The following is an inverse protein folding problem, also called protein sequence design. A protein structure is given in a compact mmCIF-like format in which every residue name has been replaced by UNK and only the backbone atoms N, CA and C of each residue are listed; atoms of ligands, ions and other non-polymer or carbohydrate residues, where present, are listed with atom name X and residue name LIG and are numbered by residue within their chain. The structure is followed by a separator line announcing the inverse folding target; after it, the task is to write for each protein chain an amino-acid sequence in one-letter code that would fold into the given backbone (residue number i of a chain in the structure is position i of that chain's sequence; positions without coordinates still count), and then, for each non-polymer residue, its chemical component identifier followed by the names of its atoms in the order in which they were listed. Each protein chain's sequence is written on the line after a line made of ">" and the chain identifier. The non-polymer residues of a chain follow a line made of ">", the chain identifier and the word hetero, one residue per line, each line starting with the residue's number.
data_IF_736899235975
#
_entry.id   IF_736899235975
#
_cell.length_a   1.000
_cell.length_b   1.000
_cell.length_c   1.000
_cell.angle_alpha   90.00
_cell.angle_beta   90.00
_cell.angle_gamma   90.00
#
_symmetry.space_group_name_H-M   'P 1'
#
loop_
_entity.id
_entity.type
_entity.pdbx_description
1 polymer ?
#
# COMPACT_ATOMS: atom_id res chain seq x y z
N UNK A 1 10.23 66.25 67.86
CA UNK A 1 10.33 65.24 67.44
C UNK A 1 9.60 64.91 66.25
N UNK A 2 10.57 64.92 64.97
CA UNK A 2 9.93 65.04 63.48
C UNK A 2 10.68 63.88 63.42
N UNK A 3 9.39 62.76 63.05
CA UNK A 3 9.34 61.79 62.23
C UNK A 3 9.19 61.99 60.68
N UNK A 4 10.46 61.66 59.66
CA UNK A 4 10.56 61.67 58.32
C UNK A 4 10.06 60.38 57.65
N UNK A 5 8.71 60.56 56.95
CA UNK A 5 8.33 59.43 56.57
C UNK A 5 9.58 59.06 54.97
N UNK A 6 10.12 58.02 54.71
CA UNK A 6 10.53 57.80 53.65
C UNK A 6 9.94 56.96 52.58
N UNK A 7 9.14 57.35 51.37
CA UNK A 7 8.16 57.00 50.62
C UNK A 7 9.07 56.62 49.32
N UNK A 8 9.57 55.15 50.09
CA UNK A 8 9.79 54.35 48.79
C UNK A 8 9.11 53.97 47.54
N UNK A 9 8.72 54.75 46.41
CA UNK A 9 8.72 54.43 44.87
C UNK A 9 8.77 53.25 44.62
N UNK A 10 8.34 51.96 44.50
CA UNK A 10 8.39 50.76 44.15
C UNK A 10 8.81 51.31 42.36
N UNK A 11 9.57 50.76 41.42
CA UNK A 11 9.56 51.70 40.73
C UNK A 11 9.10 50.32 39.52
N UNK A 12 7.71 50.29 39.16
CA UNK A 12 6.51 49.79 38.63
C UNK A 12 7.15 49.46 36.80
N UNK A 13 8.43 49.39 36.77
CA UNK A 13 8.51 49.57 34.96
C UNK A 13 9.84 48.54 34.91
N UNK A 14 10.10 48.60 36.23
CA UNK A 14 11.39 47.26 36.41
C UNK A 14 11.03 45.46 36.14
N UNK A 15 9.84 45.58 36.73
CA UNK A 15 8.89 44.15 36.85
C UNK A 15 7.97 43.71 35.56
N UNK A 16 7.71 44.76 34.71
CA UNK A 16 6.91 44.41 33.84
C UNK A 16 7.94 43.97 32.47
N UNK A 17 9.11 44.11 32.13
CA UNK A 17 10.67 43.96 31.73
C UNK A 17 11.02 42.50 31.92
N UNK A 18 10.72 42.28 32.83
CA UNK A 18 11.19 40.53 33.35
C UNK A 18 10.32 39.47 33.03
N UNK A 19 9.05 39.82 33.33
CA UNK A 19 7.78 39.16 32.91
C UNK A 19 7.70 39.12 31.26
N UNK A 20 7.85 39.97 30.49
CA UNK A 20 7.98 39.52 29.02
C UNK A 20 9.33 39.25 28.37
N UNK A 21 10.48 38.96 29.08
CA UNK A 21 11.44 38.45 28.56
C UNK A 21 12.00 36.96 28.86
N UNK A 22 10.86 36.62 30.20
CA UNK A 22 11.08 34.81 30.03
C UNK A 22 10.13 34.30 29.88
N UNK A 23 8.74 34.98 29.59
CA UNK A 23 7.75 34.28 28.58
C UNK A 23 7.82 34.27 26.75
N UNK A 24 9.20 34.98 26.13
CA UNK A 24 8.93 35.12 24.86
C UNK A 24 9.60 33.40 24.87
N UNK A 25 10.57 32.80 25.47
CA UNK A 25 11.16 31.80 24.63
C UNK A 25 10.44 30.06 24.91
N UNK A 26 9.68 30.56 26.10
CA UNK A 26 8.62 29.49 26.08
C UNK A 26 7.47 29.41 24.66
N UNK A 27 7.18 30.51 24.52
CA UNK A 27 5.93 30.28 23.07
C UNK A 27 6.88 29.69 21.89
N UNK A 28 8.11 30.03 22.05
CA UNK A 28 8.79 29.45 20.89
C UNK A 28 9.29 28.12 21.03
N UNK A 29 9.78 27.38 21.65
CA UNK A 29 9.67 26.02 22.08
C UNK A 29 8.39 24.82 22.06
N UNK A 30 7.21 25.71 22.24
CA UNK A 30 5.47 25.01 22.06
C UNK A 30 5.42 24.83 20.32
N UNK A 31 6.18 25.68 19.52
CA UNK A 31 5.79 25.70 18.32
C UNK A 31 6.59 24.80 17.27
N UNK A 32 7.79 24.24 18.00
CA UNK A 32 8.59 23.65 17.10
C UNK A 32 7.79 22.02 17.32
N UNK A 33 7.69 21.45 18.16
CA UNK A 33 7.03 19.89 18.70
C UNK A 33 5.62 19.39 18.02
N UNK A 34 5.43 20.43 16.53
CA UNK A 34 4.57 19.88 15.95
C UNK A 34 4.82 19.54 14.78
N UNK A 35 5.73 19.40 14.04
CA UNK A 35 6.40 19.32 12.92
C UNK A 35 6.91 17.78 12.78
N UNK A 36 6.53 17.51 13.60
CA UNK A 36 7.26 15.94 13.88
C UNK A 36 6.60 14.41 13.39
N UNK A 37 5.59 14.99 12.81
CA UNK A 37 4.58 13.42 12.73
C UNK A 37 3.91 13.44 11.68
N UNK A 38 4.08 13.89 10.43
CA UNK A 38 3.74 14.30 8.68
C UNK A 38 4.10 12.55 8.62
N UNK A 39 3.54 11.76 8.95
CA UNK A 39 3.72 10.18 8.06
C UNK A 39 4.00 10.44 6.80
N UNK A 40 5.02 10.67 6.29
CA UNK A 40 5.02 10.30 4.43
C UNK A 40 4.79 9.14 4.05
N UNK A 41 3.35 8.86 4.29
CA UNK A 41 2.74 7.88 3.54
C UNK A 41 2.55 8.12 2.21
N UNK A 42 3.29 7.42 1.25
CA UNK A 42 3.00 7.76 -0.09
C UNK A 42 1.54 6.92 -0.25
N UNK A 43 1.20 7.58 -1.07
CA UNK A 43 -0.50 7.25 -1.70
C UNK A 43 0.29 5.64 -2.79
N UNK A 44 -0.19 4.46 -2.23
CA UNK A 44 -0.27 3.69 -3.63
C UNK A 44 -1.26 3.08 -4.17
N UNK A 45 -1.27 2.61 -5.39
CA UNK A 45 -1.83 1.89 -6.05
C UNK A 45 -1.95 0.72 -6.30
N UNK A 46 -2.51 -0.53 -6.07
CA UNK A 46 -2.41 -1.88 -6.34
C UNK A 46 -3.22 -1.92 -7.05
N UNK A 47 -2.86 -3.00 -8.08
CA UNK A 47 -3.61 -3.53 -8.87
C UNK A 47 -3.50 -5.29 -8.97
N UNK A 48 -4.65 -5.50 -8.78
CA UNK A 48 -4.93 -7.03 -8.41
C UNK A 48 -5.90 -7.62 -9.32
N UNK A 49 -5.29 -8.76 -9.72
CA UNK A 49 -5.91 -9.58 -10.96
C UNK A 49 -5.55 -10.69 -10.68
N UNK A 50 -6.42 -11.75 -10.64
CA UNK A 50 -6.60 -13.48 -10.77
C UNK A 50 -5.60 -13.85 -12.27
N UNK A 51 -4.65 -15.00 -12.31
CA UNK A 51 -3.97 -15.73 -13.77
C UNK A 51 -5.33 -15.43 -14.27
N UNK A 52 -4.98 -15.37 -15.93
CA UNK A 52 -5.64 -15.66 -17.24
C UNK A 52 -5.67 -16.95 -17.26
N UNK A 53 -6.36 -17.75 -18.01
CA UNK A 53 -6.90 -18.81 -18.53
C UNK A 53 -6.11 -19.75 -18.92
N UNK A 54 -5.81 -20.62 -17.82
CA UNK A 54 -4.71 -21.52 -18.17
C UNK A 54 -5.38 -23.23 -18.85
N UNK A 55 -4.15 -23.24 -19.13
CA UNK A 55 -4.67 -25.03 -19.87
C UNK A 55 -4.46 -25.97 -19.16
N UNK A 56 -5.44 -27.46 -19.93
CA UNK A 56 -5.48 -28.44 -18.60
C UNK A 56 -4.31 -29.47 -17.98
N UNK A 57 -3.22 -28.66 -18.64
CA UNK A 57 -2.09 -29.91 -18.48
C UNK A 57 -0.60 -29.06 -18.89
N UNK A 58 0.77 -29.05 -18.17
CA UNK A 58 0.23 -30.27 -17.17
C UNK A 58 -0.20 -29.93 -15.53
N UNK A 59 -0.97 -31.17 -15.41
CA UNK A 59 -2.03 -30.56 -14.04
C UNK A 59 -1.39 -29.56 -13.20
N UNK A 60 0.11 -29.95 -12.87
CA UNK A 60 0.84 -28.88 -11.84
C UNK A 60 1.14 -27.68 -11.77
N UNK A 61 1.14 -27.80 -13.01
CA UNK A 61 1.49 -25.90 -13.17
C UNK A 61 1.72 -25.73 -14.60
N UNK A 62 0.15 -25.71 -14.59
CA UNK A 62 -0.44 -25.57 -16.65
C UNK A 62 0.31 -24.08 -16.88
N UNK A 63 0.86 -23.75 -18.48
CA UNK A 63 0.54 -22.80 -18.76
C UNK A 63 -0.60 -21.97 -18.75
N UNK A 64 -0.97 -20.71 -19.98
CA UNK A 64 -2.16 -20.18 -20.34
C UNK A 64 -2.56 -20.66 -21.61
N UNK A 65 -3.87 -20.86 -21.69
CA UNK A 65 -4.51 -21.17 -22.95
C UNK A 65 -4.28 -20.13 -24.40
N UNK A 66 -4.45 -20.17 -25.58
CA UNK A 66 -4.55 -18.69 -26.23
C UNK A 66 -5.42 -17.54 -25.78
N UNK A 67 -6.60 -17.59 -25.29
CA UNK A 67 -7.39 -16.90 -24.61
C UNK A 67 -6.91 -16.18 -23.67
N UNK A 68 -6.01 -17.23 -22.66
CA UNK A 68 -5.40 -16.37 -21.40
C UNK A 68 -4.45 -15.38 -22.45
N UNK A 69 -3.70 -15.76 -22.62
CA UNK A 69 -2.62 -15.22 -24.01
C UNK A 69 -2.41 -13.85 -24.22
N UNK A 70 -4.29 -14.07 -24.93
CA UNK A 70 -4.85 -12.86 -24.85
C UNK A 70 -5.10 -12.05 -23.88
N UNK A 71 -5.82 -12.16 -23.34
CA UNK A 71 -5.61 -11.65 -22.00
C UNK A 71 -4.48 -11.23 -21.20
N UNK A 72 -3.42 -11.41 -21.22
CA UNK A 72 -1.96 -11.27 -20.35
C UNK A 72 -2.12 -9.77 -21.17
N UNK A 73 -2.25 -9.92 -22.60
CA UNK A 73 -1.58 -8.50 -23.65
C UNK A 73 -2.54 -7.65 -23.22
N UNK A 74 -3.72 -7.88 -23.41
CA UNK A 74 -4.89 -6.73 -22.87
C UNK A 74 -4.72 -6.03 -21.80
N UNK A 75 -4.24 -6.78 -20.64
CA UNK A 75 -3.80 -6.36 -19.24
C UNK A 75 -2.75 -5.14 -19.47
N UNK A 76 -1.69 -5.69 -20.43
CA UNK A 76 -0.76 -5.18 -20.72
C UNK A 76 -1.06 -3.98 -21.61
N UNK A 77 -2.08 -3.60 -22.47
CA UNK A 77 -2.52 -2.45 -23.19
C UNK A 77 -3.60 -1.95 -21.93
N UNK A 78 -4.06 -2.17 -20.84
CA UNK A 78 -5.01 -1.17 -20.47
C UNK A 78 -4.27 -0.61 -19.37
N UNK A 79 -2.86 -1.58 -18.31
CA UNK A 79 -2.26 -0.84 -17.84
C UNK A 79 -0.76 0.07 -17.78
N UNK A 80 -0.50 -0.39 -19.16
CA UNK A 80 0.92 0.47 -19.97
C UNK A 80 0.92 1.83 -19.51
N UNK A 81 -0.12 2.37 -19.41
CA UNK A 81 0.32 4.15 -18.57
C UNK A 81 0.01 4.09 -17.19
N UNK A 82 -0.18 2.70 -16.53
CA UNK A 82 -0.59 3.12 -15.02
C UNK A 82 0.72 3.32 -14.09
N UNK A 83 1.84 3.48 -14.47
CA UNK A 83 3.10 3.88 -13.88
C UNK A 83 3.08 2.91 -12.92
N UNK A 84 3.02 1.63 -13.15
CA UNK A 84 3.49 0.35 -12.17
C UNK A 84 5.19 0.48 -12.09
N UNK A 85 5.41 0.21 -10.91
CA UNK A 85 7.67 -0.27 -10.86
C UNK A 85 7.37 -1.48 -10.05
N UNK A 86 6.55 -2.07 -9.70
CA UNK A 86 6.81 -3.34 -8.61
C UNK A 86 5.34 -4.10 -9.75
N UNK A 87 6.00 -5.61 -10.15
CA UNK A 87 5.03 -6.69 -10.26
C UNK A 87 5.60 -7.84 -9.46
N UNK A 88 4.37 -8.29 -8.80
CA UNK A 88 4.56 -9.46 -8.06
C UNK A 88 3.49 -10.30 -8.51
N UNK A 89 4.09 -11.65 -8.58
CA UNK A 89 3.46 -13.32 -8.93
C UNK A 89 3.98 -13.93 -7.87
N UNK A 90 3.14 -14.71 -8.32
CA UNK A 90 3.34 -16.62 -7.54
C UNK A 90 4.51 -17.20 -8.17
N UNK A 91 4.68 -18.44 -7.58
CA UNK A 91 5.92 -19.46 -8.62
C UNK A 91 5.02 -19.85 -9.40
N UNK A 92 3.72 -19.82 -9.56
CA UNK A 92 3.15 -20.67 -11.08
C UNK A 92 3.22 -20.62 -12.21
N UNK A 93 3.67 -20.78 -13.35
CA UNK A 93 3.68 -20.30 -14.76
C UNK A 93 2.73 -19.44 -15.35
N UNK A 94 1.25 -20.27 -14.68
CA UNK A 94 0.17 -18.94 -15.05
C UNK A 94 0.38 -17.59 -14.89
N UNK A 95 0.64 -17.26 -13.27
CA UNK A 95 0.51 -16.05 -12.81
C UNK A 95 1.61 -14.96 -13.51
N UNK A 96 2.85 -15.71 -13.93
CA UNK A 96 4.36 -15.07 -14.34
C UNK A 96 3.50 -14.82 -15.77
N UNK A 97 3.02 -15.60 -16.32
CA UNK A 97 3.06 -15.79 -17.74
C UNK A 97 1.81 -14.49 -17.96
N UNK A 98 1.00 -14.58 -17.31
CA UNK A 98 -0.18 -13.77 -17.30
C UNK A 98 0.33 -11.96 -17.06
N UNK A 99 1.42 -12.02 -16.19
CA UNK A 99 2.44 -10.59 -15.68
C UNK A 99 3.29 -10.58 -17.09
N UNK A 100 3.32 -11.07 -17.55
CA UNK A 100 4.99 -10.77 -18.78
C UNK A 100 4.68 -9.87 -19.87
N UNK A 101 3.76 -9.69 -20.23
CA UNK A 101 3.64 -8.65 -21.52
C UNK A 101 3.78 -7.66 -20.79
N UNK A 102 3.11 -7.28 -19.79
CA UNK A 102 3.48 -5.73 -19.19
C UNK A 102 4.57 -5.51 -18.53
N UNK A 103 5.19 -6.80 -17.59
CA UNK A 103 6.72 -6.89 -17.46
C UNK A 103 7.59 -6.08 -18.59
N UNK A 104 7.41 -6.78 -19.77
CA UNK A 104 8.28 -6.89 -20.99
C UNK A 104 8.16 -5.37 -21.15
N UNK A 105 6.86 -4.64 -21.40
CA UNK A 105 6.40 -3.45 -21.93
C UNK A 105 7.01 -2.52 -21.23
N UNK A 106 7.04 -2.40 -19.69
CA UNK A 106 7.62 -1.77 -18.38
C UNK A 106 9.23 -1.60 -18.63
N UNK A 107 9.49 -2.58 -18.84
CA UNK A 107 11.00 -2.88 -18.61
C UNK A 107 11.10 -3.17 -17.06
N UNK A 108 10.21 -3.82 -16.09
CA UNK A 108 9.80 -4.16 -14.52
C UNK A 108 9.86 -5.79 -14.64
N UNK A 109 11.52 -6.01 -14.09
CA UNK A 109 11.59 -7.50 -13.75
C UNK A 109 10.32 -7.75 -12.38
N UNK A 110 9.54 -9.07 -12.81
CA UNK A 110 8.38 -9.08 -11.66
C UNK A 110 9.43 -9.94 -10.63
N UNK A 111 9.01 -9.65 -9.22
CA UNK A 111 9.26 -10.32 -8.20
C UNK A 111 8.11 -11.59 -8.23
N UNK A 112 8.71 -13.08 -7.99
CA UNK A 112 7.93 -13.97 -7.47
C UNK A 112 7.98 -14.36 -6.49
N UNK A 113 7.07 -14.53 -5.59
CA UNK A 113 6.50 -14.65 -3.86
C UNK A 113 5.73 -16.06 -3.79
N UNK A 114 6.46 -17.17 -3.46
CA UNK A 114 5.80 -18.53 -3.46
C UNK A 114 4.52 -18.26 -2.66
N UNK A 115 3.29 -18.39 -2.74
CA UNK A 115 2.19 -18.95 -2.06
C UNK A 115 2.54 -19.74 -1.04
N UNK A 116 2.29 -19.37 0.04
CA UNK A 116 2.28 -20.06 1.33
C UNK A 116 1.38 -20.04 2.11
N UNK A 117 0.65 -21.59 2.59
CA UNK A 117 -0.37 -22.17 3.38
C UNK A 117 0.00 -21.58 4.69
N UNK A 118 -1.12 -21.68 5.86
CA UNK A 118 -0.85 -21.45 7.48
C UNK A 118 -0.36 -22.84 7.75
N UNK A 119 0.43 -22.80 8.79
CA UNK A 119 1.07 -24.05 9.64
C UNK A 119 -0.31 -24.30 10.30
N UNK A 120 -1.03 -23.39 11.16
CA UNK A 120 -2.21 -23.89 11.54
C UNK A 120 -3.20 -24.65 11.17
N UNK A 121 -3.47 -23.39 10.15
CA UNK A 121 -4.88 -24.15 9.00
C UNK A 121 -4.59 -24.46 7.89
N UNK A 122 -4.18 -25.34 6.89
CA UNK A 122 -3.62 -25.61 5.28
C UNK A 122 -4.65 -25.04 4.60
N UNK A 123 -6.26 -24.70 5.05
CA UNK A 123 -6.72 -24.04 4.13
C UNK A 123 -7.12 -22.72 4.14
N UNK A 124 -6.12 -22.08 4.72
CA UNK A 124 -6.00 -20.84 5.15
C UNK A 124 -4.40 -20.42 4.57
N UNK A 125 -4.46 -18.87 4.03
CA UNK A 125 -3.29 -18.96 3.34
C UNK A 125 -1.90 -17.89 4.74
N UNK A 126 -0.97 -18.51 4.62
CA UNK A 126 -0.11 -17.50 5.92
C UNK A 126 -0.07 -16.32 6.02
N UNK A 127 -0.35 -15.72 7.28
CA UNK A 127 -0.36 -14.06 7.89
C UNK A 127 1.21 -13.56 6.72
N UNK A 128 2.29 -14.60 7.31
CA UNK A 128 3.61 -13.90 6.58
C UNK A 128 3.56 -13.57 5.10
N UNK A 129 3.11 -14.63 4.56
CA UNK A 129 3.02 -14.29 3.06
C UNK A 129 1.85 -13.04 2.79
N UNK A 130 0.71 -13.28 3.28
CA UNK A 130 -0.21 -12.15 3.08
C UNK A 130 0.92 -10.70 3.30
N UNK A 131 1.66 -10.51 4.52
CA UNK A 131 2.28 -9.44 4.58
C UNK A 131 3.27 -8.98 3.87
N UNK A 132 4.16 -10.17 3.62
CA UNK A 132 5.27 -9.86 2.85
C UNK A 132 4.77 -9.33 1.31
N UNK A 133 3.78 -10.07 0.42
CA UNK A 133 3.34 -9.47 -0.44
C UNK A 133 2.65 -8.09 0.06
N UNK A 134 1.95 -7.51 0.52
CA UNK A 134 1.32 -6.65 0.91
C UNK A 134 2.52 -5.47 0.93
N UNK A 135 3.38 -5.69 1.84
CA UNK A 135 5.04 -4.66 2.42
C UNK A 135 5.41 -4.99 0.65
N UNK A 136 5.73 -5.63 0.22
CA UNK A 136 6.50 -5.21 -1.23
C UNK A 136 5.62 -4.78 -2.14
N UNK A 137 3.99 -4.56 -2.28
CA UNK A 137 3.40 -3.91 -3.19
C UNK A 137 3.49 -2.64 -2.90
N UNK A 138 3.76 -2.08 -1.49
CA UNK A 138 3.64 -0.27 -0.98
C UNK A 138 4.72 -0.48 -0.51
N UNK A 139 5.68 -0.20 -0.77
CA UNK A 139 7.32 -0.16 -0.05
C UNK A 139 8.15 0.69 -1.07
N UNK A 140 7.41 0.99 -2.17
CA UNK A 140 7.78 2.56 -3.19
C UNK A 140 7.46 3.28 -3.21
N UNK A 141 6.32 3.47 -2.46
CA UNK A 141 5.10 4.39 -2.88
C UNK A 141 4.53 4.16 -4.61
N UNK A 142 5.22 3.69 -5.02
CA UNK A 142 4.66 3.14 -6.79
C UNK A 142 4.01 2.89 -7.02
N UNK A 143 2.89 2.65 -8.24
CA UNK A 143 1.75 1.54 -8.44
C UNK A 143 2.48 0.15 -8.50
N UNK A 144 1.51 -0.75 -8.10
CA UNK A 144 2.15 -2.32 -8.35
C UNK A 144 0.95 -3.22 -8.95
N UNK A 145 1.15 -3.99 -9.58
CA UNK A 145 0.45 -5.26 -10.12
C UNK A 145 0.89 -6.14 -9.18
N UNK A 146 -0.35 -7.30 -8.95
CA UNK A 146 -0.18 -8.63 -8.27
C UNK A 146 -1.04 -9.17 -8.89
N UNK A 147 -0.19 -10.46 -9.40
CA UNK A 147 -0.95 -11.72 -10.75
C UNK A 147 -1.34 -12.62 -9.51
N UNK A 148 -2.43 -12.94 -9.15
CA UNK A 148 -2.60 -13.81 -7.88
C UNK A 148 -3.73 -15.05 -8.21
N UNK A 149 -4.69 -15.43 -7.52
CA UNK A 149 -5.34 -16.84 -7.67
C UNK A 149 -6.57 -16.38 -7.03
N UNK A 150 -7.88 -17.02 -7.80
CA UNK A 150 -8.85 -17.30 -7.13
C UNK A 150 -9.24 -17.01 -5.43
N UNK A 151 -8.46 -17.72 -4.53
CA UNK A 151 -8.22 -17.64 -3.22
C UNK A 151 -7.52 -16.31 -3.36
N UNK A 152 -6.33 -16.09 -3.20
CA UNK A 152 -5.15 -15.33 -2.99
C UNK A 152 -5.23 -13.49 -3.19
N UNK A 153 -6.43 -13.27 -4.03
CA UNK A 153 -6.83 -11.74 -4.38
C UNK A 153 -7.75 -11.59 -3.48
N UNK A 154 -8.48 -11.72 -3.03
CA UNK A 154 -9.67 -11.88 -1.96
C UNK A 154 -8.45 -11.28 -0.64
N UNK A 155 -7.84 -12.16 -0.35
CA UNK A 155 -7.16 -12.17 1.18
C UNK A 155 -6.35 -10.91 0.87
N UNK A 156 -5.26 -11.12 -0.16
CA UNK A 156 -4.46 -9.60 -0.34
C UNK A 156 -4.95 -8.23 -0.58
N UNK A 157 -6.40 -8.33 -0.94
CA UNK A 157 -7.14 -7.03 -0.78
C UNK A 157 -7.52 -6.91 0.71
N UNK A 158 -8.05 -8.16 1.47
CA UNK A 158 -7.93 -7.28 2.58
C UNK A 158 -6.62 -7.41 3.43
N UNK A 159 -5.49 -8.04 2.97
CA UNK A 159 -4.26 -7.85 4.08
C UNK A 159 -3.75 -6.04 3.62
N UNK A 160 -4.00 -5.63 2.58
CA UNK A 160 -3.71 -4.10 2.34
C UNK A 160 -4.80 -2.99 2.62
N UNK A 161 -5.95 -3.38 3.68
CA UNK A 161 -6.79 -2.87 3.82
C UNK A 161 -7.95 -2.66 3.59
N UNK A 162 -8.60 -3.62 2.48
CA UNK A 162 -9.16 -2.89 1.42
C UNK A 162 -10.80 -3.28 2.35
N UNK A 163 -11.78 -2.44 1.75
CA UNK A 163 -13.14 -1.87 2.80
C UNK A 163 -14.07 -3.26 1.60
N UNK A 164 -13.43 -3.94 0.56
CA UNK A 164 -14.50 -5.11 0.44
C UNK A 164 -13.87 -5.87 -0.18
N UNK A 165 -13.94 -6.93 0.35
CA UNK A 165 -13.64 -8.43 -0.24
C UNK A 165 -14.55 -9.15 -1.11
N UNK A 166 -13.81 -8.91 -2.26
CA UNK A 166 -14.61 -9.87 -3.25
C UNK A 166 -14.47 -11.52 -3.07
N UNK A 167 -15.70 -11.73 -3.66
CA UNK A 167 -15.44 -13.23 -4.09
C UNK A 167 -15.14 -13.57 -5.96
N UNK A 168 -14.20 -14.50 -6.28
CA UNK A 168 -14.13 -14.45 -7.70
C UNK A 168 -14.27 -16.17 -7.95
N UNK A 169 -15.46 -16.31 -8.82
CA UNK A 169 -15.32 -17.53 -9.35
C UNK A 169 -14.63 -17.80 -10.25
N UNK A 170 -14.26 -19.62 -10.01
CA UNK A 170 -13.18 -20.16 -10.86
C UNK A 170 -13.58 -19.94 -12.33
N UNK A 171 -15.02 -20.03 -12.98
CA UNK A 171 -14.64 -19.27 -14.05
C UNK A 171 -14.43 -18.08 -14.51
N UNK A 172 -14.42 -16.89 -13.93
CA UNK A 172 -14.17 -15.26 -13.68
C UNK A 172 -12.46 -15.40 -13.98
N UNK A 173 -12.30 -14.64 -15.04
CA UNK A 173 -10.72 -14.17 -15.27
C UNK A 173 -10.31 -12.46 -16.05
N UNK A 174 -11.92 -11.90 -16.02
CA UNK A 174 -11.69 -10.37 -16.42
C UNK A 174 -11.87 -9.97 -14.98
N UNK A 175 -11.98 -9.73 -13.81
CA UNK A 175 -11.76 -8.98 -12.53
C UNK A 175 -10.05 -8.11 -12.98
N UNK A 176 -10.79 -6.86 -12.42
CA UNK A 176 -9.55 -6.00 -12.02
C UNK A 176 -9.88 -5.35 -11.30
N UNK A 177 -9.08 -5.37 -9.60
CA UNK A 177 -9.39 -4.91 -8.52
C UNK A 177 -8.12 -3.74 -8.57
N UNK A 178 -8.54 -2.39 -8.32
CA UNK A 178 -8.02 -1.26 -7.73
C UNK A 178 -8.30 -0.93 -6.48
N UNK A 179 -6.96 -1.08 -6.01
CA UNK A 179 -6.77 -1.26 -4.34
C UNK A 179 -5.98 0.41 -4.23
N UNK A 180 -6.65 1.55 -3.75
CA UNK A 180 -5.79 2.76 -3.46
C UNK A 180 -5.28 2.55 -1.51
N UNK A 181 -4.63 2.62 -1.53
CA UNK A 181 -3.61 2.06 0.17
C UNK A 181 -3.33 3.92 0.42
N UNK A 182 -4.21 4.36 1.33
CA UNK A 182 -3.74 5.54 1.59
C UNK A 182 -3.54 5.71 2.87
N UNK A 183 -3.32 5.12 3.64
CA UNK A 183 -2.45 4.86 5.41
C UNK A 183 -2.26 3.39 4.89
N UNK A 184 -1.61 2.97 6.48
CA UNK A 184 -1.26 1.90 6.65
C UNK A 184 -2.88 1.10 7.13
N UNK A 185 -2.78 -0.02 6.45
CA UNK A 185 -4.12 -0.92 6.88
C UNK A 185 -5.45 -0.44 6.46
N UNK A 186 -5.07 0.77 5.38
CA UNK A 186 -6.59 1.41 5.02
C UNK A 186 -6.47 1.59 3.40
N UNK A 187 -7.46 1.43 2.72
CA UNK A 187 -7.69 1.11 1.21
C UNK A 187 -9.05 1.51 0.88
N UNK A 188 -9.50 1.97 0.07
CA UNK A 188 -10.59 1.87 -1.16
C UNK A 188 -10.24 0.74 -1.84
N UNK A 189 -11.36 0.30 -2.60
CA UNK A 189 -11.54 -1.00 -3.44
C UNK A 189 -12.31 -0.33 -4.34
N UNK A 190 -11.94 -0.47 -5.95
CA UNK A 190 -12.71 -0.34 -7.19
C UNK A 190 -12.83 -1.65 -7.76
N UNK A 191 -13.64 -2.44 -8.42
CA UNK A 191 -13.72 -3.43 -9.26
C UNK A 191 -14.03 -3.21 -10.62
N UNK A 192 -13.42 -3.15 -11.17
CA UNK A 192 -13.20 -3.35 -13.15
C UNK A 192 -13.12 -4.78 -13.43
N UNK A 193 -14.10 -4.39 -14.85
CA UNK A 193 -13.75 -5.46 -16.14
C UNK A 193 -12.97 -5.06 -16.82
N UNK A 194 -11.94 -6.02 -16.99
CA UNK A 194 -11.21 -6.29 -18.74
C UNK A 194 -11.87 -6.29 -20.01
#
# INVERSE_FOLDING_TARGET
>A
MKIDFYSQRLNRTAFIKWIVVCCLPLFLAWGSARAAAQNDFKVTTVYLVRHAEKAAAPAADPPLLEAGTKRAEELARTLGKARITTIITSQYQRTKLTAEPLARQLGVTATVIPVAMSTMNARELSPQYLKEVADRATANGGNALIVGHSNTVPELIKALGGDIVPTIDDATYDDLFVVTVYAKGKAKVAHLKQ
#
